data_IF_838937214877
#
_entry.id   IF_838937214877
#
_cell.length_a   1.000
_cell.length_b   1.000
_cell.length_c   1.000
_cell.angle_alpha   90.00
_cell.angle_beta   90.00
_cell.angle_gamma   90.00
#
_symmetry.space_group_name_H-M   'P 1'
#
loop_
_entity.id
_entity.type
_entity.pdbx_description
1 polymer ?
#
# COMPACT_ATOMS: atom_id res chain seq x y z
N UNK A 1 12.75 3.31 27.48
CA UNK A 1 13.26 4.59 26.84
C UNK A 1 12.11 5.62 26.71
N UNK A 2 12.27 6.94 27.56
CA UNK A 2 11.05 8.05 27.76
C UNK A 2 10.71 9.00 26.35
N UNK A 3 9.06 8.93 26.45
CA UNK A 3 8.68 9.15 25.94
C UNK A 3 9.11 10.90 25.57
N UNK A 4 9.43 10.78 23.99
CA UNK A 4 9.48 12.65 23.36
C UNK A 4 11.07 12.77 23.07
N UNK A 5 11.39 11.72 22.67
CA UNK A 5 12.56 11.64 21.89
C UNK A 5 12.31 11.66 20.67
N UNK A 6 13.42 12.01 19.80
CA UNK A 6 12.93 12.47 18.12
C UNK A 6 13.22 10.78 17.72
N UNK A 7 14.32 10.48 18.31
CA UNK A 7 14.59 8.82 17.71
C UNK A 7 13.99 7.31 18.43
N UNK A 8 13.28 8.15 19.68
CA UNK A 8 12.63 6.87 19.96
C UNK A 8 11.52 5.87 19.68
N UNK A 9 10.53 6.55 18.59
CA UNK A 9 9.99 5.23 17.29
C UNK A 9 10.91 4.41 16.85
N UNK A 10 12.29 5.00 16.05
CA UNK A 10 13.04 4.43 14.92
C UNK A 10 13.93 3.27 16.39
N UNK A 11 14.41 3.66 17.49
CA UNK A 11 15.03 2.90 18.36
C UNK A 11 14.22 1.44 18.54
N UNK A 12 12.96 1.36 19.16
CA UNK A 12 11.96 0.75 19.50
C UNK A 12 11.67 0.07 18.87
N UNK A 13 11.49 0.20 17.39
CA UNK A 13 11.18 -0.48 16.08
C UNK A 13 12.47 -1.64 15.86
N UNK A 14 13.31 -0.89 15.98
CA UNK A 14 14.84 -2.11 16.09
C UNK A 14 14.78 -2.99 16.78
N UNK A 15 14.66 -2.95 18.07
CA UNK A 15 15.12 -3.55 18.98
C UNK A 15 13.56 -4.44 19.01
N UNK A 16 12.31 -4.60 18.66
CA UNK A 16 11.44 -5.08 18.66
C UNK A 16 11.77 -5.90 17.26
N UNK A 17 11.94 -5.35 16.24
CA UNK A 17 12.95 -6.50 14.93
C UNK A 17 13.70 -7.35 15.45
N UNK A 18 14.58 -7.21 16.29
CA UNK A 18 15.46 -7.78 16.71
C UNK A 18 14.89 -9.14 17.65
N UNK A 19 14.12 -8.86 18.81
CA UNK A 19 13.39 -9.74 19.17
C UNK A 19 12.51 -10.54 18.36
N UNK A 20 12.04 -10.30 17.50
CA UNK A 20 11.66 -11.25 16.39
C UNK A 20 12.30 -11.66 15.33
N UNK A 21 13.29 -11.54 14.86
CA UNK A 21 14.16 -11.33 13.90
C UNK A 21 13.90 -13.03 12.79
N UNK A 22 13.96 -13.70 13.93
CA UNK A 22 13.61 -15.13 13.66
C UNK A 22 12.45 -15.81 12.54
N UNK A 23 11.12 -14.97 13.26
CA UNK A 23 9.90 -15.24 12.97
C UNK A 23 9.51 -13.66 12.05
N UNK A 24 9.53 -12.51 11.74
CA UNK A 24 9.77 -11.51 10.88
C UNK A 24 9.59 -12.42 9.56
N UNK A 25 8.62 -11.90 8.54
CA UNK A 25 7.82 -11.64 7.43
C UNK A 25 7.59 -13.41 7.21
N UNK A 26 7.88 -14.17 7.86
CA UNK A 26 7.31 -15.73 8.38
C UNK A 26 5.83 -15.59 8.58
N UNK A 27 5.66 -15.22 9.96
CA UNK A 27 4.35 -15.35 10.22
C UNK A 27 4.07 -14.47 11.23
N UNK A 28 5.14 -13.35 11.41
CA UNK A 28 4.79 -12.06 12.19
C UNK A 28 5.19 -10.51 11.45
N UNK A 29 4.33 -9.79 11.56
CA UNK A 29 4.87 -8.83 11.18
C UNK A 29 4.49 -7.22 12.22
N UNK A 30 5.44 -6.92 12.88
CA UNK A 30 5.74 -5.49 13.71
C UNK A 30 6.28 -4.22 13.10
N UNK A 31 4.98 -3.49 13.79
CA UNK A 31 5.47 -2.17 13.64
C UNK A 31 4.84 -1.16 15.04
N UNK A 32 6.26 -0.44 15.28
CA UNK A 32 6.03 -0.07 16.91
C UNK A 32 5.84 -0.94 17.61
N UNK A 33 4.60 -0.39 18.55
CA UNK A 33 3.81 -1.56 19.61
C UNK A 33 2.70 -2.48 19.16
N UNK A 34 2.30 -2.58 17.84
CA UNK A 34 1.70 -3.45 17.09
C UNK A 34 2.55 -4.74 16.03
N UNK A 35 1.72 -5.96 17.03
CA UNK A 35 2.39 -7.35 16.51
C UNK A 35 1.39 -8.10 15.84
N UNK A 36 1.05 -8.03 14.86
CA UNK A 36 0.18 -8.81 14.19
C UNK A 36 0.88 -10.89 13.60
N UNK A 37 0.34 -11.36 14.14
CA UNK A 37 0.91 -12.99 14.07
C UNK A 37 -0.51 -13.71 12.95
N UNK A 38 0.02 -14.42 11.92
CA UNK A 38 -0.59 -14.97 10.65
C UNK A 38 -0.32 -16.40 10.55
N UNK A 39 -0.86 -17.14 10.36
CA UNK A 39 -0.63 -18.74 10.17
C UNK A 39 -1.34 -18.94 8.87
N UNK A 40 -1.29 -20.24 8.46
CA UNK A 40 -2.45 -20.78 7.09
C UNK A 40 -3.51 -21.99 8.24
N UNK A 41 -3.04 -22.16 9.08
CA UNK A 41 -4.09 -23.24 9.76
C UNK A 41 -3.67 -22.39 11.62
N UNK A 42 -5.28 -23.48 12.06
CA UNK A 42 -5.40 -22.66 13.56
C UNK A 42 -4.24 -23.57 14.64
N UNK A 43 -4.05 -24.57 14.04
CA UNK A 43 -2.92 -25.43 14.87
C UNK A 43 -1.75 -24.70 14.87
N UNK A 44 -0.96 -23.88 13.65
CA UNK A 44 -0.06 -23.55 13.27
C UNK A 44 0.24 -21.94 14.01
N UNK A 45 -1.15 -21.33 14.46
CA UNK A 45 -2.02 -19.76 14.70
C UNK A 45 -1.39 -20.17 16.31
N UNK A 46 -1.89 -21.17 16.68
CA UNK A 46 -1.90 -21.73 18.43
C UNK A 46 -0.56 -21.49 18.78
N UNK A 47 0.28 -22.46 17.75
CA UNK A 47 2.22 -22.71 17.75
C UNK A 47 2.61 -21.27 18.03
N UNK A 48 2.27 -20.59 17.17
CA UNK A 48 3.21 -18.84 16.63
C UNK A 48 2.57 -18.08 17.73
N UNK A 49 1.93 -18.00 18.34
CA UNK A 49 0.98 -17.42 19.33
C UNK A 49 2.06 -17.60 20.55
N UNK A 50 1.97 -18.76 21.16
CA UNK A 50 2.63 -19.34 21.99
C UNK A 50 4.15 -18.97 21.77
N UNK A 51 4.57 -18.95 20.78
CA UNK A 51 6.22 -18.51 20.77
C UNK A 51 6.42 -16.97 20.64
N UNK A 52 5.45 -16.53 20.20
CA UNK A 52 5.47 -14.83 20.30
C UNK A 52 5.47 -14.38 21.75
N UNK A 53 4.25 -15.00 22.43
CA UNK A 53 4.53 -14.79 24.03
C UNK A 53 5.30 -15.19 24.39
N UNK A 54 6.21 -16.51 24.50
CA UNK A 54 7.64 -16.68 25.08
C UNK A 54 8.63 -15.50 25.12
N UNK A 55 8.57 -15.47 23.78
CA UNK A 55 10.00 -14.64 23.28
C UNK A 55 9.67 -13.34 24.29
N UNK A 56 8.97 -12.68 23.66
CA UNK A 56 8.09 -11.22 24.44
C UNK A 56 8.41 -11.69 26.24
N UNK A 57 8.22 -12.57 26.73
CA UNK A 57 8.66 -12.79 28.17
C UNK A 57 9.82 -13.22 28.57
N UNK A 58 10.67 -13.43 27.48
CA UNK A 58 12.49 -13.66 27.69
C UNK A 58 12.64 -12.45 27.37
N UNK A 59 12.52 -11.75 26.83
CA UNK A 59 12.86 -10.09 26.70
C UNK A 59 12.26 -9.06 27.72
N UNK A 60 11.38 -9.32 28.29
CA UNK A 60 10.68 -8.68 29.72
C UNK A 60 10.03 -7.85 29.04
N UNK A 61 9.14 -7.84 28.09
CA UNK A 61 7.80 -7.14 27.17
C UNK A 61 6.83 -7.69 27.77
N UNK A 62 5.79 -6.48 27.39
CA UNK A 62 4.06 -6.91 28.15
C UNK A 62 3.42 -6.37 27.07
N UNK A 63 2.61 -7.31 27.03
CA UNK A 63 1.18 -6.91 26.21
C UNK A 63 0.43 -6.89 27.20
N UNK A 64 -0.75 -5.89 26.80
CA UNK A 64 -1.70 -5.50 27.34
C UNK A 64 -3.27 -6.36 26.82
N UNK A 65 -3.40 -7.37 28.07
CA UNK A 65 -4.37 -8.37 27.49
C UNK A 65 -5.92 -7.92 26.65
N UNK A 66 -6.14 -6.85 27.46
CA UNK A 66 -7.19 -5.68 26.69
C UNK A 66 -7.57 -5.27 25.87
N UNK A 67 -6.11 -5.06 25.02
CA UNK A 67 -6.05 -4.70 23.76
C UNK A 67 -5.40 -5.19 22.49
N UNK A 68 -5.42 -6.74 23.11
CA UNK A 68 -4.94 -8.02 21.97
C UNK A 68 -6.56 -8.96 21.61
N UNK A 69 -6.08 -8.88 20.15
CA UNK A 69 -7.31 -9.52 19.54
C UNK A 69 -6.62 -11.15 19.36
N UNK A 70 -7.16 -11.87 19.84
CA UNK A 70 -6.83 -13.28 19.13
C UNK A 70 -7.60 -14.45 18.49
N UNK A 71 -7.53 -14.96 17.70
CA UNK A 71 -7.86 -15.84 16.99
C UNK A 71 -9.35 -15.18 16.31
N UNK A 72 -8.74 -14.05 15.42
CA UNK A 72 -9.78 -13.53 14.58
C UNK A 72 -9.42 -14.17 13.21
N UNK A 73 -10.49 -14.17 12.03
CA UNK A 73 -10.63 -14.30 10.84
C UNK A 73 -9.98 -12.91 9.60
N UNK A 74 -10.27 -11.95 10.52
CA UNK A 74 -9.72 -10.26 9.99
C UNK A 74 -9.54 -9.35 11.28
N UNK A 75 -8.77 -8.75 11.06
CA UNK A 75 -8.03 -8.01 11.65
C UNK A 75 -7.96 -6.25 11.73
N UNK A 76 -8.16 -4.92 11.80
CA UNK A 76 -7.92 -3.82 11.59
C UNK A 76 -5.71 -3.65 12.00
N UNK A 77 -4.98 -3.55 11.22
CA UNK A 77 -3.78 -3.38 11.00
C UNK A 77 -3.06 -2.44 10.41
N UNK A 78 -2.74 -1.01 11.04
CA UNK A 78 -2.03 -0.20 10.31
C UNK A 78 -3.14 0.40 9.41
N UNK A 79 -4.18 0.90 10.21
CA UNK A 79 -5.18 1.42 8.66
C UNK A 79 -5.58 0.37 7.55
N UNK A 80 -5.74 -0.73 7.65
CA UNK A 80 -6.15 -1.92 6.64
C UNK A 80 -6.32 -2.87 7.59
N UNK A 81 -7.59 -3.37 6.82
CA UNK A 81 -8.24 -4.73 7.16
C UNK A 81 -7.06 -5.69 6.56
N UNK A 82 -6.34 -6.75 7.91
CA UNK A 82 -5.86 -7.67 7.08
C UNK A 82 -6.73 -9.10 7.41
N UNK A 83 -7.22 -10.21 6.39
CA UNK A 83 -7.11 -11.43 6.86
C UNK A 83 -7.12 -12.04 5.57
N UNK A 84 -8.18 -13.71 5.82
CA UNK A 84 -7.76 -14.41 4.91
C UNK A 84 -8.44 -14.12 3.31
N UNK A 85 -8.71 -13.40 3.00
CA UNK A 85 -9.01 -12.91 1.61
C UNK A 85 -8.57 -11.84 0.96
N UNK A 86 -7.14 -11.54 2.10
CA UNK A 86 -6.23 -11.07 1.58
C UNK A 86 -6.32 -9.23 2.76
N UNK A 87 -5.87 -8.18 1.67
CA UNK A 87 -5.71 -6.51 2.92
C UNK A 87 -6.48 -5.50 1.91
N UNK A 88 -7.70 -5.44 2.60
CA UNK A 88 -8.22 -4.15 2.24
C UNK A 88 -8.13 -2.71 2.88
N UNK A 89 -9.06 -1.60 2.30
CA UNK A 89 -8.67 -0.69 3.15
C UNK A 89 -10.01 -0.66 4.52
N UNK A 90 -8.99 0.41 5.43
CA UNK A 90 -10.35 0.32 6.65
C UNK A 90 -11.29 1.06 6.06
N UNK A 91 -12.38 0.33 6.69
CA UNK A 91 -14.06 1.29 5.96
C UNK A 91 -14.19 2.59 6.24
N UNK A 92 -13.73 2.81 7.59
CA UNK A 92 -13.63 4.14 8.07
C UNK A 92 -13.29 4.99 7.54
N UNK A 93 -11.80 4.59 7.33
CA UNK A 93 -11.08 5.47 5.98
C UNK A 93 -11.52 5.98 4.91
N UNK A 94 -12.11 4.78 3.79
CA UNK A 94 -12.95 5.02 3.01
C UNK A 94 -14.15 6.10 3.24
N UNK A 95 -15.17 6.05 4.07
CA UNK A 95 -15.90 6.81 4.53
C UNK A 95 -15.63 8.26 4.68
N UNK A 96 -14.64 8.25 5.19
CA UNK A 96 -13.75 9.38 5.57
C UNK A 96 -13.22 10.62 4.42
N UNK A 97 -12.73 9.23 3.03
CA UNK A 97 -12.39 9.85 1.99
C UNK A 97 -13.60 10.02 0.94
N UNK A 98 -14.55 9.54 0.97
CA UNK A 98 -15.43 9.27 0.26
C UNK A 98 -16.71 10.63 0.84
N UNK A 99 -16.58 10.81 2.09
CA UNK A 99 -17.49 12.06 2.77
C UNK A 99 -16.83 13.16 2.68
N UNK A 100 -15.17 13.25 2.06
CA UNK A 100 -14.78 14.19 2.27
C UNK A 100 -15.07 15.71 1.60
N UNK A 101 -15.57 16.66 2.33
CA UNK A 101 -16.24 18.11 1.72
C UNK A 101 -15.12 18.59 0.44
N UNK A 102 -16.10 19.86 -0.23
CA UNK A 102 -15.19 20.38 -1.42
C UNK A 102 -13.72 21.00 -0.78
N UNK A 103 -12.74 20.51 -1.53
CA UNK A 103 -11.33 21.32 -1.08
C UNK A 103 -11.52 22.37 -1.47
N UNK A 104 -10.83 23.71 -0.61
CA UNK A 104 -11.01 25.29 -0.91
C UNK A 104 -9.42 26.07 -0.83
N UNK A 105 -8.66 25.50 -0.17
CA UNK A 105 -7.26 25.68 0.12
C UNK A 105 -6.18 24.35 -0.22
N UNK A 106 -5.17 25.29 -0.46
CA UNK A 106 -3.74 23.89 -0.43
C UNK A 106 -3.57 23.50 0.57
N UNK A 107 -3.78 23.87 1.53
CA UNK A 107 -3.35 23.13 3.07
C UNK A 107 -4.71 21.74 2.99
N UNK A 108 -5.69 21.95 1.80
CA UNK A 108 -7.04 20.89 2.36
C UNK A 108 -6.81 19.73 1.33
N UNK A 109 -6.15 20.45 0.52
CA UNK A 109 -5.42 19.85 -0.80
C UNK A 109 -4.46 18.36 -0.60
N UNK A 110 -3.32 19.12 0.18
CA UNK A 110 -2.66 18.67 0.64
C UNK A 110 -2.48 17.12 1.72
N UNK A 111 -3.97 17.84 2.83
CA UNK A 111 -4.35 16.73 3.72
C UNK A 111 -5.41 15.69 2.84
N UNK A 112 -6.17 16.14 1.60
CA UNK A 112 -6.87 14.88 1.37
C UNK A 112 -5.68 13.77 0.68
N UNK A 113 -5.02 14.81 -0.53
CA UNK A 113 -4.24 13.53 -0.94
C UNK A 113 -3.09 12.56 -0.19
N UNK A 114 -2.50 13.33 1.19
CA UNK A 114 -1.91 12.57 2.15
C UNK A 114 -2.61 11.48 2.70
N UNK A 115 -3.44 11.58 2.75
CA UNK A 115 -4.73 9.95 3.23
C UNK A 115 -4.90 9.53 1.92
N UNK A 116 -5.83 10.32 0.94
CA UNK A 116 -5.55 9.17 -0.55
C UNK A 116 -4.20 8.57 -1.28
N UNK A 117 -2.85 9.19 -0.67
CA UNK A 117 -1.95 8.54 -0.80
C UNK A 117 -1.45 7.73 -0.40
N UNK A 118 -1.78 7.36 0.84
CA UNK A 118 -1.63 6.48 2.17
C UNK A 118 -2.04 5.14 1.12
N UNK A 119 -3.26 5.05 0.66
CA UNK A 119 -3.84 4.05 -0.16
C UNK A 119 -3.78 4.23 -1.62
N UNK A 120 -3.21 4.84 -2.16
CA UNK A 120 -2.83 4.57 -3.33
C UNK A 120 -1.96 2.95 -3.75
N UNK A 121 -1.49 2.15 -3.52
CA UNK A 121 -1.27 0.89 -4.01
C UNK A 121 -2.95 -0.20 -4.14
N UNK A 122 -3.82 0.45 -3.60
CA UNK A 122 -4.99 -0.16 -3.98
C UNK A 122 -5.75 0.98 -5.28
N UNK A 123 -5.28 1.70 -5.80
CA UNK A 123 -6.04 2.87 -6.83
C UNK A 123 -5.32 2.47 -7.49
N UNK A 124 -5.54 2.06 -8.86
CA UNK A 124 -5.07 2.06 -10.37
C UNK A 124 -4.83 3.45 -10.64
N UNK A 125 -3.72 3.64 -11.21
CA UNK A 125 -3.43 4.73 -12.06
C UNK A 125 -2.83 6.55 -11.18
N UNK A 126 -3.22 5.74 -9.87
CA UNK A 126 -3.52 7.53 -8.90
C UNK A 126 -2.59 8.23 -9.33
N UNK A 127 -1.30 8.58 -9.64
CA UNK A 127 -0.67 9.72 -10.23
C UNK A 127 -0.93 9.96 -11.40
N UNK A 128 -1.42 9.82 -12.26
CA UNK A 128 -2.65 10.31 -13.37
C UNK A 128 -3.38 11.26 -13.09
N UNK A 129 -4.44 10.52 -11.97
CA UNK A 129 -6.01 10.37 -11.06
C UNK A 129 -5.22 12.15 -10.61
N UNK A 130 -4.29 11.75 -9.95
CA UNK A 130 -4.46 12.81 -8.67
C UNK A 130 -3.31 14.48 -9.38
N UNK A 131 -3.32 13.87 -10.73
CA UNK A 131 -2.55 15.18 -11.05
C UNK A 131 -2.82 16.47 -11.61
N UNK A 132 -4.15 16.73 -11.46
CA UNK A 132 -4.92 17.86 -11.80
C UNK A 132 -4.69 18.57 -10.04
N UNK A 133 -4.95 17.92 -9.30
CA UNK A 133 -5.10 18.90 -7.52
C UNK A 133 -3.37 18.53 -7.11
N UNK A 134 -2.83 17.71 -7.36
CA UNK A 134 -1.04 18.01 -6.89
C UNK A 134 -0.58 19.32 -7.78
N UNK A 135 -1.04 19.42 -8.65
CA UNK A 135 -0.61 21.05 -9.75
C UNK A 135 -0.85 21.82 -8.40
N UNK A 136 -2.08 22.05 -7.91
CA UNK A 136 -2.53 23.21 -7.07
C UNK A 136 -1.84 23.42 -5.63
N UNK A 137 -1.04 22.17 -5.57
CA UNK A 137 0.31 22.15 -4.42
C UNK A 137 1.48 22.81 -4.48
N UNK A 138 2.05 23.27 -6.10
CA UNK A 138 3.14 23.48 -6.23
C UNK A 138 3.41 24.81 -6.09
N UNK A 139 4.83 25.00 -5.11
CA UNK A 139 4.90 26.57 -5.02
C UNK A 139 4.28 27.40 -6.57
N UNK A 140 4.02 29.02 -5.70
CA UNK A 140 3.84 29.67 -6.73
C UNK A 140 2.87 29.65 -7.39
N UNK A 141 1.94 28.68 -7.39
CA UNK A 141 0.52 28.26 -8.55
C UNK A 141 -0.82 28.75 -7.70
N UNK A 142 -1.34 29.70 -8.16
CA UNK A 142 -2.91 30.15 -7.53
C UNK A 142 -3.77 29.28 -7.33
N UNK A 143 -4.10 28.97 -6.55
CA UNK A 143 -5.51 27.98 -5.76
C UNK A 143 -6.57 28.33 -6.90
N UNK A 144 -6.49 27.96 -8.16
CA UNK A 144 -8.08 27.67 -8.83
C UNK A 144 -8.25 26.45 -9.46
N UNK A 145 -9.77 26.51 -8.78
CA UNK A 145 -10.57 24.77 -8.71
C UNK A 145 -11.37 24.86 -10.09
N UNK A 146 -11.03 24.50 -11.04
CA UNK A 146 -11.43 24.40 -11.89
C UNK A 146 -12.43 22.42 -12.35
N UNK A 147 -12.67 22.58 -13.81
CA UNK A 147 -13.45 21.44 -13.93
C UNK A 147 -12.46 20.21 -13.95
N UNK A 148 -11.26 20.09 -14.20
CA UNK A 148 -9.77 19.04 -13.97
C UNK A 148 -9.72 18.55 -12.62
N UNK A 149 -9.87 19.87 -11.64
CA UNK A 149 -9.75 19.54 -9.77
C UNK A 149 -10.70 18.90 -9.76
N UNK A 150 -11.97 19.60 -10.30
CA UNK A 150 -13.43 18.75 -9.56
C UNK A 150 -13.18 17.03 -10.04
N UNK A 151 -13.02 16.87 -11.61
CA UNK A 151 -12.92 15.52 -11.92
C UNK A 151 -11.60 14.60 -10.99
N UNK A 152 -10.31 15.14 -11.14
CA UNK A 152 -9.80 14.04 -10.25
C UNK A 152 -10.20 14.06 -8.67
N UNK A 153 -11.07 15.10 -8.03
CA UNK A 153 -11.38 14.99 -6.59
C UNK A 153 -12.05 13.87 -6.95
N UNK A 154 -13.50 14.07 -7.70
CA UNK A 154 -14.16 12.71 -7.76
C UNK A 154 -13.88 11.48 -7.88
N UNK A 155 -13.16 11.10 -9.06
CA UNK A 155 -11.91 10.23 -9.45
C UNK A 155 -11.38 9.30 -8.62
N UNK A 156 -10.61 10.00 -7.52
CA UNK A 156 -10.34 9.44 -6.57
C UNK A 156 -10.91 8.80 -5.55
N UNK A 157 -12.13 9.99 -4.91
CA UNK A 157 -13.53 8.97 -4.44
C UNK A 157 -13.78 8.15 -4.75
N UNK A 158 -14.37 8.21 -6.08
CA UNK A 158 -15.01 7.04 -6.50
C UNK A 158 -13.90 5.57 -6.63
N UNK A 159 -12.51 6.05 -6.87
CA UNK A 159 -11.38 5.01 -6.92
C UNK A 159 -11.22 4.40 -5.60
N UNK A 160 -11.47 5.32 -4.61
CA UNK A 160 -11.39 4.63 -3.18
C UNK A 160 -12.56 4.12 -2.77
N UNK A 161 -13.41 4.13 -3.17
CA UNK A 161 -14.96 3.19 -3.00
C UNK A 161 -14.99 1.83 -3.44
N UNK A 162 -14.17 2.44 -4.73
CA UNK A 162 -14.42 0.73 -5.49
C UNK A 162 -13.19 0.02 -5.72
N UNK A 163 -11.95 0.20 -4.72
CA UNK A 163 -10.77 -0.03 -4.37
C UNK A 163 -11.03 -1.88 -4.59
N UNK A 164 -10.81 -2.63 -4.76
CA UNK A 164 -10.04 -3.90 -4.68
C UNK A 164 -10.00 -4.51 -3.27
N UNK A 165 -10.21 -5.57 -3.11
CA UNK A 165 -9.14 -6.31 -2.30
C UNK A 165 -8.24 -7.09 -2.83
N UNK A 166 -6.85 -6.60 -2.17
CA UNK A 166 -5.56 -6.95 -2.59
C UNK A 166 -5.17 -8.32 -2.32
N UNK A 167 -5.16 -9.09 -3.00
CA UNK A 167 -4.72 -10.40 -2.81
C UNK A 167 -3.42 -10.23 -1.61
N UNK A 168 -2.79 -11.32 -0.68
CA UNK A 168 -1.69 -11.68 -0.27
C UNK A 168 -0.52 -12.53 -0.87
N UNK A 169 0.22 -11.98 -1.56
CA UNK A 169 1.55 -12.43 -2.40
C UNK A 169 1.28 -13.88 -1.65
N UNK A 170 2.13 -14.99 -3.00
CA UNK A 170 2.09 -16.24 -2.65
C UNK A 170 3.18 -16.63 -3.55
N UNK A 171 4.30 -16.57 -3.17
CA UNK A 171 5.78 -16.58 -3.47
C UNK A 171 6.11 -18.13 -4.49
N UNK A 172 4.90 -18.95 -4.08
CA UNK A 172 4.78 -20.30 -4.81
C UNK A 172 4.05 -20.34 -6.33
N UNK A 173 3.52 -19.01 -6.30
CA UNK A 173 2.46 -18.45 -7.44
C UNK A 173 3.33 -17.17 -8.31
N UNK A 174 3.46 -17.62 -10.11
CA UNK A 174 3.98 -16.61 -10.74
C UNK A 174 3.14 -15.26 -10.62
N UNK A 175 3.96 -14.81 -11.08
CA UNK A 175 3.19 -12.94 -10.98
C UNK A 175 2.93 -12.85 -12.14
N UNK A 176 1.90 -11.54 -12.95
CA UNK A 176 1.45 -10.98 -13.52
C UNK A 176 1.68 -9.58 -13.60
N UNK A 177 2.85 -8.79 -14.43
CA UNK A 177 3.10 -7.31 -14.61
C UNK A 177 2.62 -6.64 -15.22
N UNK A 178 1.41 -5.64 -15.55
CA UNK A 178 0.81 -5.22 -16.43
C UNK A 178 1.00 -4.07 -15.98
N UNK A 179 1.70 -3.30 -17.53
CA UNK A 179 2.32 -1.98 -17.40
C UNK A 179 2.00 -0.98 -18.39
N UNK A 180 1.57 0.16 -18.24
CA UNK A 180 0.69 1.27 -19.29
C UNK A 180 1.46 2.33 -19.26
N UNK A 181 1.18 3.28 -20.26
CA UNK A 181 1.96 4.64 -20.00
C UNK A 181 0.89 5.63 -21.07
N UNK A 182 0.72 7.04 -20.08
CA UNK A 182 -0.06 7.97 -20.69
C UNK A 182 0.83 9.50 -20.79
N UNK A 183 0.71 10.13 -21.33
CA UNK A 183 1.33 11.58 -21.28
C UNK A 183 1.42 12.18 -20.13
N UNK A 184 0.82 12.14 -19.31
CA UNK A 184 1.09 12.03 -17.61
C UNK A 184 1.38 11.53 -16.71
N UNK A 185 1.78 10.38 -16.79
CA UNK A 185 2.34 8.90 -15.92
C UNK A 185 2.25 7.76 -16.39
N UNK A 186 3.03 7.10 -15.54
CA UNK A 186 3.40 5.59 -15.97
C UNK A 186 2.46 5.03 -14.66
N UNK A 187 1.55 3.75 -15.34
CA UNK A 187 1.37 2.90 -14.04
C UNK A 187 1.60 1.07 -14.38
N UNK A 188 1.26 0.61 -13.53
CA UNK A 188 1.52 -1.21 -13.45
C UNK A 188 0.32 -1.47 -12.11
N UNK A 189 0.15 -3.25 -12.72
CA UNK A 189 -0.52 -3.78 -12.00
C UNK A 189 0.18 -4.74 -11.42
N UNK A 190 0.35 -5.27 -10.27
CA UNK A 190 1.35 -6.55 -9.87
C UNK A 190 -0.02 -7.82 -9.51
N UNK A 191 0.18 -8.88 -10.12
CA UNK A 191 -1.05 -9.38 -10.26
C UNK A 191 -0.75 -11.21 -9.88
N UNK A 192 -1.59 -11.61 -9.44
CA UNK A 192 -1.62 -13.38 -9.22
C UNK A 192 -2.73 -14.29 -9.51
N UNK A 193 -2.44 -15.29 -10.38
CA UNK A 193 -3.70 -15.89 -10.52
C UNK A 193 -4.72 -16.80 -9.51
N UNK A 194 -5.69 -16.31 -9.11
CA UNK A 194 -6.72 -17.18 -8.35
C UNK A 194 -7.99 -17.67 -9.14
N UNK A 195 -8.59 -18.04 -8.66
CA UNK A 195 -9.88 -19.20 -8.46
C UNK A 195 -10.57 -18.34 -10.19
N UNK A 196 -10.54 -17.16 -9.77
CA UNK A 196 -11.56 -16.43 -10.48
C UNK A 196 -11.19 -15.17 -11.68
N UNK A 197 -9.37 -15.89 -11.93
CA UNK A 197 -8.86 -15.14 -12.83
C UNK A 197 -7.34 -14.18 -12.03
N UNK A 198 -6.88 -13.36 -13.30
CA UNK A 198 -5.81 -12.59 -12.33
C UNK A 198 -6.71 -11.76 -11.16
N UNK A 199 -5.65 -11.38 -10.05
CA UNK A 199 -6.09 -10.78 -9.27
C UNK A 199 -4.97 -10.28 -8.06
N UNK A 200 -5.63 -8.75 -8.14
CA UNK A 200 -4.12 -7.55 -8.07
C UNK A 200 -3.82 -7.87 -6.45
N UNK A 201 -2.34 -7.91 -6.19
CA UNK A 201 -1.79 -7.63 -5.46
C UNK A 201 -1.37 -6.24 -4.66
N UNK A 202 -0.87 -5.42 -6.02
CA UNK A 202 -0.48 -3.89 -5.61
C UNK A 202 -0.67 -3.10 -7.05
N UNK A 203 -1.04 -2.16 -6.89
CA UNK A 203 -0.91 -1.00 -7.95
C UNK A 203 0.16 0.05 -7.94
N UNK A 204 0.95 0.38 -8.80
CA UNK A 204 1.58 1.42 -8.62
C UNK A 204 1.84 2.09 -9.59
N UNK A 205 2.24 4.09 -9.91
CA UNK A 205 1.89 4.86 -10.48
C UNK A 205 3.10 6.05 -10.19
N UNK A 206 3.66 6.84 -11.28
CA UNK A 206 4.11 7.86 -10.91
C UNK A 206 3.94 8.55 -12.27
N UNK A 207 4.10 9.94 -11.46
CA UNK A 207 4.15 10.87 -12.86
C UNK A 207 5.54 11.09 -13.80
N UNK A 208 5.43 11.15 -15.15
CA UNK A 208 6.42 11.48 -15.58
C UNK A 208 7.43 12.60 -15.43
N UNK A 209 8.55 13.12 -15.42
CA UNK A 209 9.70 14.29 -14.84
C UNK A 209 9.35 15.01 -15.96
N UNK A 210 10.04 16.28 -16.05
CA UNK A 210 9.94 16.93 -17.23
C UNK A 210 10.65 16.12 -18.66
N UNK A 211 12.00 15.88 -18.76
CA UNK A 211 12.54 14.82 -19.85
C UNK A 211 11.58 14.24 -20.04
N UNK A 212 10.93 12.99 -19.09
CA UNK A 212 10.32 11.92 -19.44
C UNK A 212 8.85 12.27 -20.51
N UNK A 213 8.64 13.37 -20.78
CA UNK A 213 6.99 13.39 -21.31
C UNK A 213 7.62 13.55 -22.75
N UNK A 214 8.87 13.82 -22.87
CA UNK A 214 9.34 14.37 -24.58
C UNK A 214 9.67 13.08 -25.24
N UNK A 215 9.64 12.01 -24.36
CA UNK A 215 9.83 10.33 -25.15
C UNK A 215 8.87 10.18 -25.65
N UNK A 216 9.20 9.07 -26.59
CA UNK A 216 8.17 8.46 -28.00
C UNK A 216 7.26 7.59 -26.94
N UNK A 217 6.49 6.93 -27.22
CA UNK A 217 5.40 6.39 -26.66
C UNK A 217 6.39 4.94 -26.07
N UNK A 218 6.83 4.41 -27.23
CA UNK A 218 7.21 2.71 -26.62
C UNK A 218 8.25 3.36 -26.05
N UNK A 219 9.25 3.97 -25.44
CA UNK A 219 10.11 4.52 -24.53
C UNK A 219 9.76 4.72 -23.15
N UNK A 220 8.34 5.28 -22.95
CA UNK A 220 7.17 5.49 -22.03
C UNK A 220 6.80 4.29 -21.49
N UNK A 221 6.42 3.27 -22.75
CA UNK A 221 5.83 2.19 -22.33
C UNK A 221 7.27 1.49 -21.40
N UNK A 222 8.51 1.02 -22.28
CA UNK A 222 9.46 0.75 -21.39
C UNK A 222 9.89 1.21 -20.30
N UNK A 223 9.74 2.47 -20.00
CA UNK A 223 9.90 3.05 -18.68
C UNK A 223 8.76 2.47 -17.57
N UNK A 224 7.55 2.40 -17.97
CA UNK A 224 6.70 1.89 -17.14
C UNK A 224 7.24 0.24 -16.72
N UNK A 225 7.68 -0.32 -17.36
CA UNK A 225 7.97 -1.21 -17.15
C UNK A 225 9.27 -1.37 -16.50
N UNK A 226 10.45 -0.89 -16.85
CA UNK A 226 11.38 -0.51 -16.12
C UNK A 226 11.03 -0.22 -14.11
N UNK A 227 10.56 0.66 -14.38
CA UNK A 227 9.22 1.39 -13.21
C UNK A 227 8.67 -0.01 -12.21
N UNK A 228 8.09 -0.70 -12.91
CA UNK A 228 7.30 -1.65 -12.08
C UNK A 228 8.38 -3.12 -11.71
N UNK A 229 9.42 -3.44 -12.40
CA UNK A 229 10.37 -4.08 -11.85
C UNK A 229 11.14 -3.57 -11.02
N UNK A 230 11.49 -2.56 -10.62
CA UNK A 230 12.10 -1.75 -9.75
C UNK A 230 10.75 -1.71 -8.50
N UNK A 231 10.28 -1.46 -8.66
CA UNK A 231 8.70 -1.15 -7.54
C UNK A 231 8.35 -2.36 -6.61
N UNK A 232 8.65 -3.36 -7.52
CA UNK A 232 8.04 -4.35 -6.97
C UNK A 232 9.25 -5.32 -7.17
N UNK A 233 10.70 -5.39 -7.33
CA UNK A 233 12.01 -6.00 -7.16
C UNK A 233 11.73 -7.21 -6.03
N UNK A 234 11.21 -6.73 -4.71
CA UNK A 234 10.97 -7.98 -3.37
C UNK A 234 10.44 -8.80 -3.71
N UNK A 235 9.16 -8.60 -4.56
CA UNK A 235 8.32 -9.87 -4.81
C UNK A 235 8.62 -10.99 -6.16
N UNK A 236 9.36 -10.33 -7.41
CA UNK A 236 9.59 -10.94 -8.61
C UNK A 236 11.46 -11.58 -8.67
N UNK A 237 12.03 -10.54 -7.47
CA UNK A 237 13.16 -11.26 -7.38
C UNK A 237 13.38 -12.95 -7.28
N UNK A 238 14.00 -14.06 -8.10
CA UNK A 238 13.54 -15.36 -7.80
C UNK A 238 12.11 -15.82 -7.81
N UNK A 239 11.24 -15.21 -8.67
CA UNK A 239 10.28 -15.48 -8.85
C UNK A 239 9.64 -15.40 -10.07
N UNK A 240 8.96 -16.59 -11.05
CA UNK A 240 8.53 -16.47 -12.15
C UNK A 240 7.92 -15.12 -12.55
N UNK A 241 7.67 -14.74 -13.52
CA UNK A 241 6.91 -13.61 -14.07
C UNK A 241 6.12 -13.55 -15.23
N UNK A 242 5.56 -12.76 -15.94
CA UNK A 242 5.01 -12.21 -17.18
C UNK A 242 5.35 -10.91 -17.60
N UNK A 243 5.21 -9.88 -18.20
CA UNK A 243 4.40 -8.84 -18.60
C UNK A 243 4.11 -8.54 -19.47
N UNK A 244 2.65 -7.92 -19.21
CA UNK A 244 1.81 -7.76 -20.33
C UNK A 244 1.86 -6.29 -20.28
N UNK A 245 1.71 -5.85 -21.79
CA UNK A 245 1.53 -4.03 -22.29
C UNK A 245 0.65 -4.17 -23.64
N UNK A 246 0.08 -3.50 -23.54
CA UNK A 246 -1.19 -2.98 -24.41
C UNK A 246 -0.33 -2.34 -25.86
N UNK A 247 1.21 -2.23 -25.89
CA UNK A 247 1.52 -2.37 -27.16
C UNK A 247 2.43 -2.85 -27.77
N UNK A 248 2.08 -3.74 -29.01
CA UNK A 248 2.70 -4.51 -30.06
C UNK A 248 4.00 -4.03 -30.39
#
# INVERSE_FOLDING_TARGET
MPFGLTNAPSTFQEVINDVFMEYLDDFVMVYIDDILIFSRTEEDHFRHVKLILTRLRQHKLFAKLSKCEFNRASLPFLGHVVGQNGVEMQQSKVQALAAWPRLTTVTEVQSFLGLANYYRRFIRDFARISAPLSELTKKGVPFEWGGDQENSFRSLKDAVKSAPVRQLADPAKPYIVTCDASDVGIGAVLEQESENGPHPVAFASRKLSGAEKNYPVHERELLAIVYALKEWRPYLHGSRFVIKTDHH
#
